data_IF_314835566097
#
_entry.id   IF_314835566097
#
_cell.length_a   1.000
_cell.length_b   1.000
_cell.length_c   1.000
_cell.angle_alpha   90.00
_cell.angle_beta   90.00
_cell.angle_gamma   90.00
#
_symmetry.space_group_name_H-M   'P 1'
#
loop_
_entity.id
_entity.type
_entity.pdbx_description
1 polymer ?
#
# COMPACT_ATOMS: atom_id res chain seq x y z
N UNK A 1 -16.74 16.33 -11.08
CA UNK A 1 -15.86 15.56 -11.66
C UNK A 1 -14.31 15.55 -10.72
N UNK A 2 -13.83 14.49 -9.82
CA UNK A 2 -12.93 14.15 -8.96
C UNK A 2 -11.36 14.46 -9.84
N UNK A 3 -10.81 15.53 -8.88
CA UNK A 3 -9.34 15.51 -9.07
C UNK A 3 -8.57 14.63 -9.30
N UNK A 4 -7.81 13.74 -9.92
CA UNK A 4 -6.68 12.89 -9.74
C UNK A 4 -5.82 13.11 -8.65
N UNK A 5 -5.86 12.22 -7.17
CA UNK A 5 -5.06 12.83 -6.64
C UNK A 5 -3.37 12.01 -6.68
N UNK A 6 -2.95 12.14 -6.42
CA UNK A 6 -1.27 11.74 -6.57
C UNK A 6 -1.00 11.13 -5.42
N UNK A 7 -1.16 10.27 -5.26
CA UNK A 7 -0.53 9.27 -3.92
C UNK A 7 1.09 8.50 -3.77
N UNK A 8 1.65 8.02 -3.07
CA UNK A 8 3.01 7.65 -2.91
C UNK A 8 3.15 6.63 -1.67
N UNK A 9 3.66 5.68 -1.90
CA UNK A 9 3.99 4.54 -1.41
C UNK A 9 5.53 4.49 -1.67
N UNK A 10 5.67 3.61 -0.48
CA UNK A 10 7.04 3.01 0.28
C UNK A 10 7.05 1.84 0.85
N UNK A 11 7.89 1.01 0.56
CA UNK A 11 7.97 -0.24 1.30
C UNK A 11 9.08 -0.76 1.49
N UNK A 12 9.58 -1.62 2.64
CA UNK A 12 10.79 -2.34 2.57
C UNK A 12 10.49 -3.89 2.54
N UNK A 13 11.08 -4.52 1.73
CA UNK A 13 10.88 -6.27 2.23
C UNK A 13 12.46 -7.04 1.64
N UNK A 14 12.46 -8.17 2.75
CA UNK A 14 13.07 -8.89 2.94
C UNK A 14 13.07 -10.41 2.07
N UNK A 15 13.91 -11.04 1.19
CA UNK A 15 13.66 -12.29 0.46
C UNK A 15 14.64 -13.12 0.87
N UNK A 16 14.20 -14.04 1.67
CA UNK A 16 15.40 -15.50 2.12
C UNK A 16 15.31 -16.50 1.56
N UNK A 17 16.18 -17.18 0.69
CA UNK A 17 16.46 -18.31 0.24
C UNK A 17 16.17 -19.25 1.28
N UNK A 18 15.46 -20.10 1.38
CA UNK A 18 14.95 -21.34 2.23
C UNK A 18 15.37 -22.97 1.33
N UNK A 19 15.30 -23.13 -0.11
CA UNK A 19 15.83 -24.07 -0.64
C UNK A 19 16.27 -23.51 -2.30
N UNK A 20 17.08 -24.45 -2.90
CA UNK A 20 17.75 -24.01 -4.04
C UNK A 20 16.72 -23.65 -4.87
N UNK A 21 15.48 -23.91 -5.10
CA UNK A 21 14.38 -23.41 -5.71
C UNK A 21 12.90 -23.01 -5.16
N UNK A 22 13.21 -22.48 -3.68
CA UNK A 22 12.05 -21.82 -2.81
C UNK A 22 13.13 -20.87 -1.72
N UNK A 23 12.17 -19.78 -1.75
CA UNK A 23 12.57 -18.52 -1.39
C UNK A 23 10.88 -17.36 -0.88
N UNK A 24 11.55 -17.62 0.41
CA UNK A 24 10.27 -16.97 1.30
C UNK A 24 10.40 -15.40 1.40
N UNK A 25 9.31 -14.21 1.30
CA UNK A 25 9.52 -12.76 0.89
C UNK A 25 8.38 -12.75 2.19
N UNK A 26 9.26 -11.73 2.65
CA UNK A 26 8.22 -10.81 3.65
C UNK A 26 8.46 -9.05 3.08
N UNK A 27 7.20 -8.40 3.12
CA UNK A 27 7.11 -7.05 2.57
C UNK A 27 6.25 -6.43 3.18
N UNK A 28 7.07 -5.16 3.79
CA UNK A 28 6.05 -4.19 4.82
C UNK A 28 5.92 -3.07 3.75
N UNK A 29 4.90 -2.21 3.55
CA UNK A 29 4.46 -1.04 2.71
C UNK A 29 3.59 -0.28 3.27
N UNK A 30 4.04 0.71 3.26
CA UNK A 30 3.41 2.06 3.91
C UNK A 30 2.72 2.96 2.22
N UNK A 31 1.43 3.00 2.26
CA UNK A 31 0.52 3.80 1.38
C UNK A 31 -0.55 4.68 1.98
N UNK A 32 0.17 5.88 0.88
CA UNK A 32 -0.57 7.38 0.73
C UNK A 32 -1.15 7.93 -0.35
N UNK A 33 -2.81 7.16 0.21
CA UNK A 33 -3.52 7.73 -1.00
C UNK A 33 -3.72 8.91 -1.20
N UNK A 34 -3.11 9.99 -0.56
CA UNK A 34 -3.92 11.59 -0.95
C UNK A 34 -5.42 11.48 0.20
N UNK A 35 -5.55 12.99 -0.27
CA UNK A 35 -6.87 13.54 0.12
C UNK A 35 -7.75 12.85 -0.57
N UNK A 36 -8.63 12.36 0.05
CA UNK A 36 -10.51 11.66 -0.54
C UNK A 36 -11.25 12.73 0.16
N UNK A 37 -11.90 13.10 -0.77
CA UNK A 37 -13.17 14.06 -0.54
C UNK A 37 -14.37 13.08 -0.48
N UNK A 38 -14.75 12.96 1.16
CA UNK A 38 -15.37 11.41 0.59
C UNK A 38 -17.20 12.20 0.35
N UNK A 39 -17.42 13.17 0.92
CA UNK A 39 -18.81 13.85 0.73
C UNK A 39 -18.79 15.57 1.13
N UNK A 40 -19.37 16.10 0.49
CA UNK A 40 -19.47 17.73 0.83
C UNK A 40 -21.45 17.85 0.81
N UNK A 41 -21.98 17.87 2.36
CA UNK A 41 -23.27 18.74 2.18
C UNK A 41 -23.41 19.16 3.57
N UNK A 42 -23.90 20.52 2.97
CA UNK A 42 -23.92 21.67 4.12
C UNK A 42 -23.43 22.67 4.44
N UNK A 43 -22.01 22.74 3.56
CA UNK A 43 -20.61 23.64 3.45
C UNK A 43 -19.44 22.91 4.75
N UNK A 44 -19.76 21.72 4.91
CA UNK A 44 -18.31 20.92 5.33
C UNK A 44 -17.70 19.81 4.39
N UNK A 45 -16.13 20.54 4.73
CA UNK A 45 -15.85 19.56 3.69
C UNK A 45 -15.03 18.37 4.40
N UNK A 46 -15.45 17.20 4.83
CA UNK A 46 -14.53 16.06 5.40
C UNK A 46 -13.56 15.65 4.40
N UNK A 47 -12.52 16.10 4.46
CA UNK A 47 -11.55 15.70 3.95
C UNK A 47 -10.91 14.38 4.78
N UNK A 48 -10.71 13.25 4.12
CA UNK A 48 -10.22 12.33 4.98
C UNK A 48 -8.97 11.95 4.44
N UNK A 49 -7.87 11.38 4.80
CA UNK A 49 -6.39 11.65 4.49
C UNK A 49 -6.19 10.12 4.79
N UNK A 50 -6.62 9.12 3.44
CA UNK A 50 -6.40 7.92 3.73
C UNK A 50 -5.17 7.49 3.77
N UNK A 51 -4.36 6.52 4.40
CA UNK A 51 -2.94 6.16 4.49
C UNK A 51 -3.25 4.60 5.74
N UNK A 52 -2.52 3.70 4.64
CA UNK A 52 -2.71 2.41 5.21
C UNK A 52 -1.36 1.88 5.31
N UNK A 53 -0.82 0.87 6.37
CA UNK A 53 0.07 0.03 6.42
C UNK A 53 -0.42 -1.70 5.64
N UNK A 54 0.58 -2.07 4.71
CA UNK A 54 0.52 -3.35 4.29
C UNK A 54 1.73 -4.50 4.77
N UNK A 55 1.46 -5.35 5.19
CA UNK A 55 1.96 -6.11 5.44
C UNK A 55 1.97 -7.61 4.28
N UNK A 56 2.33 -7.70 3.86
CA UNK A 56 2.82 -9.15 2.58
C UNK A 56 3.66 -9.82 3.09
N UNK A 57 3.51 -11.51 2.76
CA UNK A 57 4.28 -12.42 3.11
C UNK A 57 4.18 -13.62 1.71
N UNK A 58 5.04 -14.30 1.18
CA UNK A 58 4.57 -15.22 0.19
C UNK A 58 5.80 -16.18 0.25
N UNK A 59 5.69 -17.13 -0.79
CA UNK A 59 6.70 -17.89 -0.90
C UNK A 59 6.68 -17.86 -2.44
N UNK A 60 7.71 -17.36 -2.59
CA UNK A 60 8.48 -17.79 -5.04
C UNK A 60 9.53 -19.35 -4.95
N UNK A 61 8.64 -20.23 -5.70
CA UNK A 61 9.08 -21.14 -6.29
C UNK A 61 9.62 -20.63 -7.50
N UNK A 62 10.68 -21.37 -8.07
CA UNK A 62 11.26 -20.86 -9.17
C UNK A 62 11.98 -22.45 -9.83
N UNK A 63 11.18 -22.88 -10.90
CA UNK A 63 11.42 -24.15 -11.64
C UNK A 63 12.47 -23.63 -12.84
#
# INVERSE_FOLDING_TARGET
MGRPYIGASGGVGHEYAVAEHVTVQTEYSYVHLGKFDAFTDAGTTLSDRLSFHKISTGLNFRF
#
